data_IF_918925005528
#
_entry.id   IF_918925005528
#
_cell.length_a   1.000
_cell.length_b   1.000
_cell.length_c   1.000
_cell.angle_alpha   90.00
_cell.angle_beta   90.00
_cell.angle_gamma   90.00
#
_symmetry.space_group_name_H-M   'P 1'
#
loop_
_entity.id
_entity.type
_entity.pdbx_description
1 polymer ?
#
# COMPACT_ATOMS: atom_id res chain seq x y z
N UNK A 1 -28.63 -4.03 -20.15
CA UNK A 1 -27.25 -3.50 -19.51
C UNK A 1 -27.76 -1.84 -19.41
N UNK A 2 -27.66 -2.03 -17.63
CA UNK A 2 -28.10 -0.84 -16.86
C UNK A 2 -26.83 0.42 -17.27
N UNK A 3 -27.39 1.49 -17.95
CA UNK A 3 -26.73 2.84 -18.05
C UNK A 3 -26.11 3.32 -16.44
N UNK A 4 -25.80 3.44 -15.66
CA UNK A 4 -24.82 3.80 -14.39
C UNK A 4 -24.65 5.71 -15.49
N UNK A 5 -24.99 5.90 -14.02
CA UNK A 5 -24.58 7.77 -13.92
C UNK A 5 -22.99 7.63 -13.63
N UNK A 6 -22.45 8.67 -14.05
CA UNK A 6 -20.79 8.98 -13.78
C UNK A 6 -20.92 9.42 -12.41
N UNK A 7 -19.97 8.49 -11.74
CA UNK A 7 -19.80 9.23 -10.30
C UNK A 7 -19.32 10.86 -10.15
N UNK A 8 -20.16 11.27 -9.11
CA UNK A 8 -20.06 12.64 -8.53
C UNK A 8 -19.31 12.40 -7.41
N UNK A 9 -18.16 13.41 -7.58
CA UNK A 9 -17.35 13.67 -6.82
C UNK A 9 -17.18 15.38 -6.16
N UNK A 10 -17.18 15.49 -5.25
CA UNK A 10 -17.69 16.96 -4.71
C UNK A 10 -16.18 17.41 -3.50
N UNK A 11 -15.57 18.51 -4.09
CA UNK A 11 -14.23 18.81 -3.02
C UNK A 11 -14.93 19.53 -2.25
N UNK A 12 -13.94 20.37 -1.01
CA UNK A 12 -14.51 21.20 -0.14
C UNK A 12 -14.32 22.81 -1.11
N UNK A 13 -15.00 23.52 -0.92
CA UNK A 13 -15.14 25.07 -0.94
C UNK A 13 -13.98 25.37 -0.95
N UNK A 14 -13.61 26.27 -2.30
CA UNK A 14 -12.04 27.15 -2.12
C UNK A 14 -12.24 28.89 -1.51
N UNK A 15 -11.31 28.98 -0.82
CA UNK A 15 -11.33 30.41 -0.11
C UNK A 15 -10.00 31.43 -0.56
N UNK A 16 -10.78 32.73 -1.05
CA UNK A 16 -9.63 33.32 -1.76
C UNK A 16 -8.76 34.22 -0.48
N UNK A 17 -9.15 34.30 0.78
CA UNK A 17 -8.35 34.52 2.11
C UNK A 17 -7.59 34.05 2.47
N UNK A 18 -7.06 32.84 2.07
CA UNK A 18 -6.48 31.66 2.38
C UNK A 18 -5.74 30.41 2.07
N UNK A 19 -4.54 30.42 1.75
CA UNK A 19 -3.79 29.79 0.83
C UNK A 19 -4.24 28.12 0.95
N UNK A 20 -4.60 27.81 2.43
CA UNK A 20 -4.93 26.23 2.58
C UNK A 20 -3.87 25.59 2.73
N UNK A 21 -4.12 24.45 2.57
CA UNK A 21 -3.12 23.31 2.31
C UNK A 21 -3.02 22.66 0.46
N UNK A 22 -1.78 22.58 0.32
CA UNK A 22 -1.63 22.43 -0.95
C UNK A 22 -1.56 20.95 -0.83
N UNK A 23 -2.60 19.62 -0.67
CA UNK A 23 -2.41 17.93 -0.75
C UNK A 23 -1.47 17.67 -2.02
N UNK A 24 -1.06 18.03 -3.00
CA UNK A 24 -0.43 17.38 -3.95
C UNK A 24 1.06 17.68 -3.50
N UNK A 25 1.22 18.77 -3.16
CA UNK A 25 2.76 18.84 -2.56
C UNK A 25 3.08 18.72 -1.16
N UNK A 26 2.04 18.15 -0.38
CA UNK A 26 2.22 17.82 0.68
C UNK A 26 2.83 16.12 0.37
N UNK A 27 1.83 15.25 -0.30
CA UNK A 27 1.82 14.02 -0.30
C UNK A 27 3.41 13.68 -1.33
N UNK A 28 3.64 14.78 -2.32
CA UNK A 28 5.28 14.69 -2.91
C UNK A 28 6.43 14.75 -2.15
N UNK A 29 6.09 15.71 -1.13
CA UNK A 29 7.13 16.06 -0.32
C UNK A 29 7.59 14.88 0.64
N UNK A 30 6.46 14.21 1.10
CA UNK A 30 5.94 13.23 1.92
C UNK A 30 7.09 11.73 1.14
N UNK A 31 6.79 11.67 0.21
CA UNK A 31 7.16 10.10 -0.67
C UNK A 31 8.10 10.49 -0.78
N UNK A 32 8.52 11.72 -1.37
CA UNK A 32 10.19 11.89 -1.46
C UNK A 32 11.17 12.25 -0.31
N UNK A 33 10.60 12.44 0.55
CA UNK A 33 11.31 12.11 2.47
C UNK A 33 11.62 10.94 2.45
N UNK A 34 10.73 10.10 2.42
CA UNK A 34 10.59 8.55 2.36
C UNK A 34 11.75 8.09 1.42
N UNK A 35 11.81 7.98 0.55
CA UNK A 35 12.63 7.83 -0.89
C UNK A 35 13.97 8.38 -0.58
N UNK A 36 14.78 9.34 0.37
CA UNK A 36 15.81 9.68 0.58
C UNK A 36 16.33 8.96 1.79
N UNK A 37 15.22 8.89 2.52
CA UNK A 37 15.69 8.02 3.57
C UNK A 37 16.02 6.32 3.19
N UNK A 38 15.40 5.47 2.44
CA UNK A 38 15.63 4.62 1.73
C UNK A 38 16.99 4.57 0.85
N UNK A 39 17.33 5.48 0.20
CA UNK A 39 18.62 5.59 -0.23
C UNK A 39 19.60 5.79 0.41
N UNK A 40 19.43 6.64 1.06
CA UNK A 40 20.78 6.57 2.55
C UNK A 40 21.04 5.39 3.54
N UNK A 41 19.48 4.33 3.49
CA UNK A 41 19.73 3.21 4.20
C UNK A 41 20.21 2.24 3.17
N UNK A 42 20.28 2.24 2.08
CA UNK A 42 20.51 1.46 0.90
C UNK A 42 18.92 0.48 0.80
N UNK A 43 18.02 0.43 1.18
CA UNK A 43 17.10 -0.27 1.27
C UNK A 43 16.30 0.30 0.31
N UNK A 44 15.67 -0.72 -0.77
CA UNK A 44 15.39 -0.16 -2.43
C UNK A 44 13.75 -0.06 -2.18
N UNK A 45 13.14 -0.90 -1.36
CA UNK A 45 11.53 -1.31 -1.07
C UNK A 45 11.88 -1.73 0.30
N UNK A 46 10.44 -1.27 0.67
CA UNK A 46 9.68 -0.87 1.92
C UNK A 46 8.01 -1.57 2.04
N UNK A 47 7.70 -2.50 2.61
CA UNK A 47 6.74 -3.49 2.77
C UNK A 47 5.60 -2.63 3.94
N UNK A 48 5.17 -1.99 3.87
CA UNK A 48 4.25 -1.04 4.99
C UNK A 48 2.95 -1.44 5.06
N UNK A 49 2.30 -1.69 6.71
CA UNK A 49 1.00 -1.78 6.75
C UNK A 49 0.69 -0.44 7.55
N UNK A 50 -1.00 -1.03 8.02
CA UNK A 50 -1.67 0.29 8.81
C UNK A 50 -1.72 1.57 7.82
N UNK A 51 -3.06 2.33 8.01
CA UNK A 51 -3.28 3.28 7.31
C UNK A 51 -2.37 4.43 7.87
N UNK A 52 -1.90 5.08 8.89
CA UNK A 52 -0.51 6.24 8.88
C UNK A 52 0.52 6.31 7.94
N UNK A 53 0.47 4.84 7.98
CA UNK A 53 2.57 4.66 7.32
C UNK A 53 1.92 4.47 5.77
N UNK A 54 0.41 3.81 5.25
CA UNK A 54 0.12 3.82 3.90
C UNK A 54 0.04 5.04 3.56
N UNK A 55 -0.97 5.72 4.34
CA UNK A 55 -1.33 7.35 4.14
C UNK A 55 -0.12 8.51 3.85
N UNK A 56 0.80 8.13 4.67
CA UNK A 56 1.96 9.20 4.68
C UNK A 56 2.72 9.06 3.50
N UNK A 57 3.24 7.33 2.88
CA UNK A 57 3.50 7.51 1.56
C UNK A 57 2.81 7.38 0.38
N UNK A 58 1.23 7.22 0.22
CA UNK A 58 0.74 7.56 -0.95
C UNK A 58 -0.04 8.36 -0.65
N UNK A 59 -0.66 8.64 -0.23
CA UNK A 59 -2.00 9.32 0.03
C UNK A 59 -3.01 8.20 0.24
N UNK A 60 -3.26 7.08 0.17
CA UNK A 60 -4.38 6.24 0.08
C UNK A 60 -4.52 5.98 1.97
N UNK A 61 -6.00 6.62 2.00
CA UNK A 61 -6.59 6.34 3.33
C UNK A 61 -7.94 5.95 2.86
N UNK A 62 -8.18 4.08 3.84
CA UNK A 62 -9.65 4.06 3.72
C UNK A 62 -9.72 3.54 5.39
N UNK A 63 -10.98 4.05 5.94
CA UNK A 63 -11.75 3.56 7.28
C UNK A 63 -10.76 1.86 7.80
N UNK A 64 -10.08 1.58 7.66
CA UNK A 64 -9.21 0.36 8.05
C UNK A 64 -9.81 0.12 9.54
N UNK A 65 -10.69 -0.71 9.67
CA UNK A 65 -11.33 -1.12 11.28
C UNK A 65 -10.02 -2.26 11.64
N UNK A 66 -9.67 -3.22 10.83
CA UNK A 66 -8.73 -4.57 11.20
C UNK A 66 -7.50 -4.06 10.37
N UNK A 67 -6.44 -5.02 10.90
CA UNK A 67 -5.35 -4.89 10.31
C UNK A 67 -4.60 -5.49 8.76
N UNK A 68 -3.66 -5.17 8.53
CA UNK A 68 -3.78 -6.17 7.06
C UNK A 68 -4.43 -5.92 5.88
N UNK A 69 -5.68 -4.98 6.13
CA UNK A 69 -6.92 -4.55 5.12
C UNK A 69 -6.27 -3.97 4.24
N UNK A 70 -4.73 -3.18 4.42
CA UNK A 70 -4.03 -2.95 3.25
C UNK A 70 -2.66 -2.49 3.82
N UNK A 71 -2.01 -2.19 2.61
CA UNK A 71 -0.80 -2.34 2.30
C UNK A 71 0.17 -1.57 1.23
N UNK A 72 1.24 -1.07 1.01
CA UNK A 72 1.83 -0.79 0.38
C UNK A 72 3.33 -1.38 -0.18
N UNK A 73 3.93 -1.77 -1.49
CA UNK A 73 5.06 -1.41 -1.75
C UNK A 73 5.60 -0.22 -2.08
N UNK A 74 6.75 0.47 -1.36
CA UNK A 74 6.91 1.74 -1.59
C UNK A 74 8.48 1.51 -2.05
N UNK A 75 8.77 2.01 -3.23
CA UNK A 75 10.19 1.79 -4.02
C UNK A 75 10.78 3.14 -3.94
N UNK A 76 12.29 2.94 -3.83
CA UNK A 76 13.42 3.93 -3.59
C UNK A 76 12.90 4.63 -5.39
N UNK A 77 12.91 4.08 -6.40
CA UNK A 77 13.47 4.69 -7.83
C UNK A 77 11.86 4.40 -8.48
N UNK A 78 10.79 3.22 -8.19
CA UNK A 78 9.88 2.97 -8.83
C UNK A 78 8.27 3.84 -8.20
N UNK A 79 7.36 3.51 -9.09
CA UNK A 79 5.61 3.52 -8.25
C UNK A 79 5.45 3.00 -7.64
N UNK A 80 5.04 3.35 -6.46
CA UNK A 80 4.52 2.41 -5.30
C UNK A 80 3.02 1.72 -5.84
N UNK A 81 2.99 0.44 -5.10
CA UNK A 81 2.15 -0.85 -5.65
C UNK A 81 1.12 -0.48 -4.18
N UNK A 82 0.05 -0.47 -4.19
CA UNK A 82 -1.48 -0.49 -3.32
C UNK A 82 -1.90 -1.80 -3.44
N UNK A 83 -2.14 -2.19 -1.98
CA UNK A 83 -2.92 -3.63 -2.02
C UNK A 83 -3.80 -3.12 -0.91
N UNK A 84 -4.71 -3.13 -1.32
CA UNK A 84 -6.54 -2.27 -0.99
C UNK A 84 -7.26 -3.58 -0.34
N UNK A 85 -8.26 -3.53 0.75
CA UNK A 85 -9.48 -4.75 0.89
C UNK A 85 -10.28 -4.22 -0.02
N UNK A 86 -10.68 -5.27 -0.80
CA UNK A 86 -11.58 -5.34 -1.53
C UNK A 86 -12.62 -4.55 -2.06
N UNK A 87 -13.58 -3.78 -1.29
CA UNK A 87 -14.04 -3.07 -0.86
C UNK A 87 -13.85 -1.27 -1.46
N UNK A 88 -12.18 -1.14 -1.08
CA UNK A 88 -11.80 0.01 -0.92
C UNK A 88 -11.33 -0.08 -2.83
N UNK A 89 -10.70 -1.49 -2.99
CA UNK A 89 -10.25 -1.69 -4.44
C UNK A 89 -11.22 -1.09 -5.65
N UNK A 90 -11.88 -1.53 -5.38
CA UNK A 90 -13.10 -1.46 -6.58
C UNK A 90 -13.12 0.25 -6.12
N UNK A 91 -13.45 1.11 -5.70
CA UNK A 91 -13.85 2.34 -5.81
C UNK A 91 -12.83 3.54 -5.69
N UNK A 92 -11.55 3.40 -5.12
CA UNK A 92 -10.65 4.06 -4.65
C UNK A 92 -9.67 4.45 -5.85
N UNK A 93 -9.47 3.50 -6.93
CA UNK A 93 -8.25 4.09 -8.19
C UNK A 93 -8.92 5.09 -8.95
N UNK A 94 -9.90 5.25 -9.10
CA UNK A 94 -10.64 6.66 -9.67
C UNK A 94 -10.35 7.50 -8.57
N UNK A 95 -10.47 8.01 -7.53
CA UNK A 95 -10.09 8.91 -6.73
C UNK A 95 -8.86 8.89 -6.91
N UNK A 96 -8.22 8.66 -6.84
CA UNK A 96 -6.17 8.67 -6.33
C UNK A 96 -5.83 8.31 -7.59
N UNK A 97 -5.50 8.93 -8.55
CA UNK A 97 -5.23 8.72 -10.13
C UNK A 97 -3.52 8.58 -10.15
N UNK A 98 -3.05 9.27 -9.03
CA UNK A 98 -1.44 9.37 -8.49
C UNK A 98 -1.06 7.70 -8.53
N UNK A 99 -1.85 7.17 -7.84
CA UNK A 99 -1.46 6.01 -7.37
C UNK A 99 -1.90 5.11 -8.86
N UNK A 100 -0.76 4.09 -9.41
CA UNK A 100 -0.93 3.58 -10.86
C UNK A 100 -0.52 2.15 -10.56
N UNK A 101 -0.70 1.45 -9.67
CA UNK A 101 -0.72 0.31 -9.44
C UNK A 101 -1.34 -0.36 -8.24
N UNK A 102 -2.69 -1.02 -8.31
CA UNK A 102 -3.29 -1.30 -7.44
C UNK A 102 -3.67 -2.91 -7.33
N UNK A 103 -3.38 -3.43 -6.27
CA UNK A 103 -3.73 -4.81 -6.45
C UNK A 103 -4.78 -4.95 -5.21
N UNK A 104 -5.83 -5.84 -5.12
CA UNK A 104 -6.47 -6.77 -4.12
C UNK A 104 -5.60 -7.01 -2.43
N UNK A 105 -5.28 -6.64 -1.57
CA UNK A 105 -5.10 -7.33 -0.41
C UNK A 105 -5.37 -8.26 -0.10
N UNK A 106 -4.64 -8.93 0.53
CA UNK A 106 -4.43 -10.33 1.06
C UNK A 106 -4.33 -10.08 2.82
N UNK A 107 -5.62 -10.73 3.47
CA UNK A 107 -5.68 -10.36 4.67
C UNK A 107 -6.12 -12.10 5.71
N UNK A 108 -4.78 -11.88 7.05
CA UNK A 108 -5.34 -12.88 7.79
C UNK A 108 -6.16 -12.67 9.08
N UNK A 109 -6.40 -10.91 9.16
CA UNK A 109 -6.43 -10.44 10.59
C UNK A 109 -6.71 -10.72 11.72
N UNK A 110 -4.45 -11.18 11.82
CA UNK A 110 -4.23 -11.63 12.88
C UNK A 110 -4.56 -12.91 13.46
N UNK A 111 -4.73 -13.69 12.05
CA UNK A 111 -5.16 -15.15 12.87
C UNK A 111 -6.94 -14.61 13.47
N UNK A 112 -7.43 -14.65 13.21
CA UNK A 112 -8.75 -14.28 13.35
C UNK A 112 -9.90 -16.03 12.79
N UNK A 113 -8.89 -16.36 11.46
CA UNK A 113 -9.29 -17.84 11.07
C UNK A 113 -8.49 -18.53 11.51
N UNK A 114 -8.39 -19.87 11.50
CA UNK A 114 -8.14 -21.39 11.21
C UNK A 114 -6.13 -21.03 11.02
N UNK A 115 -5.47 -22.06 11.59
CA UNK A 115 -3.94 -22.13 11.48
C UNK A 115 -3.46 -22.45 10.01
N UNK A 116 -4.71 -23.29 9.49
CA UNK A 116 -4.58 -23.73 8.09
C UNK A 116 -4.43 -22.72 7.38
N UNK A 117 -5.82 -21.70 7.48
CA UNK A 117 -5.92 -20.67 6.39
C UNK A 117 -5.36 -19.86 6.52
N UNK A 118 -5.10 -19.50 7.80
CA UNK A 118 -3.75 -18.74 8.13
C UNK A 118 -2.66 -18.52 7.56
N UNK A 119 -2.12 -19.93 7.25
CA UNK A 119 -1.14 -20.67 6.77
C UNK A 119 -0.80 -19.71 5.37
N UNK A 120 -2.32 -20.76 4.42
CA UNK A 120 -2.26 -20.34 3.34
C UNK A 120 -2.56 -19.14 2.50
N UNK A 121 -3.32 -18.11 3.30
CA UNK A 121 -3.88 -16.88 2.92
C UNK A 121 -2.07 -15.98 3.08
N UNK A 122 -1.11 -16.23 4.31
CA UNK A 122 0.04 -15.86 4.87
C UNK A 122 0.85 -16.17 3.50
N UNK A 123 0.99 -17.14 2.81
CA UNK A 123 2.15 -17.97 1.58
C UNK A 123 1.64 -17.41 0.40
N UNK A 124 0.07 -17.32 0.42
CA UNK A 124 -0.41 -16.47 -1.15
C UNK A 124 -0.02 -14.99 -1.26
N UNK A 125 -0.11 -14.48 0.04
CA UNK A 125 1.05 -12.72 -0.13
C UNK A 125 2.25 -12.74 -0.28
N UNK A 126 2.84 -13.15 0.66
CA UNK A 126 4.46 -13.58 0.20
C UNK A 126 4.84 -13.49 -1.01
N UNK A 127 3.94 -15.13 -1.50
CA UNK A 127 4.27 -15.24 -3.18
C UNK A 127 4.15 -13.54 -4.22
N UNK A 128 2.88 -13.01 -3.44
CA UNK A 128 2.22 -12.34 -4.21
C UNK A 128 3.32 -10.61 -4.32
N UNK A 129 4.09 -10.90 -3.04
CA UNK A 129 5.05 -9.76 -2.62
C UNK A 129 6.42 -10.05 -3.77
N UNK A 130 6.39 -11.06 -3.66
CA UNK A 130 7.62 -11.81 -4.17
C UNK A 130 7.70 -11.32 -5.82
N UNK A 131 6.83 -12.10 -6.34
CA UNK A 131 6.22 -11.41 -7.90
C UNK A 131 6.50 -10.10 -8.03
N UNK A 132 5.66 -9.12 -7.56
CA UNK A 132 5.73 -7.81 -7.76
C UNK A 132 7.22 -7.27 -7.42
N UNK A 133 8.14 -8.04 -6.61
CA UNK A 133 9.99 -7.63 -6.49
C UNK A 133 10.50 -8.33 -7.77
N UNK A 134 10.30 -8.95 -8.95
CA UNK A 134 10.68 -10.06 -9.45
C UNK A 134 10.59 -8.94 -11.01
N UNK A 135 9.30 -8.95 -10.81
CA UNK A 135 8.74 -7.48 -12.12
C UNK A 135 9.37 -6.53 -12.31
N UNK A 136 9.94 -6.10 -11.43
CA UNK A 136 10.77 -4.75 -11.02
C UNK A 136 12.10 -4.93 -10.68
N UNK A 137 12.56 -6.50 -11.31
CA UNK A 137 13.58 -6.30 -11.06
C UNK A 137 14.57 -6.37 -9.55
N UNK A 138 13.92 -6.54 -8.55
CA UNK A 138 14.43 -6.39 -7.47
C UNK A 138 14.46 -7.83 -6.47
N UNK A 139 14.43 -8.87 -7.25
CA UNK A 139 14.82 -9.74 -6.83
C UNK A 139 16.15 -10.11 -5.85
N UNK A 140 16.49 -10.65 -4.28
CA UNK A 140 16.75 -10.64 -3.55
C UNK A 140 17.23 -9.29 -3.31
N UNK A 141 16.93 -8.16 -3.37
CA UNK A 141 17.11 -6.61 -2.63
C UNK A 141 16.78 -6.69 -1.10
N UNK A 142 17.06 -5.77 -0.55
CA UNK A 142 16.77 -5.86 0.90
C UNK A 142 15.24 -5.30 1.02
N UNK A 143 14.84 -5.52 1.63
CA UNK A 143 12.89 -5.50 1.86
C UNK A 143 12.98 -5.01 3.32
N UNK A 144 12.03 -3.75 3.30
CA UNK A 144 12.36 -3.29 4.75
C UNK A 144 10.86 -3.38 5.02
N UNK A 145 10.52 -3.99 5.99
CA UNK A 145 9.26 -4.62 6.79
C UNK A 145 8.53 -3.69 7.90
N UNK A 146 7.42 -3.12 7.38
CA UNK A 146 6.95 -2.12 8.59
C UNK A 146 5.38 -2.90 8.95
N UNK A 147 5.60 -3.13 10.67
CA UNK A 147 3.69 -3.25 11.18
C UNK A 147 3.23 -4.60 10.67
N UNK A 148 4.09 -5.41 9.93
CA UNK A 148 3.34 -6.94 9.80
C UNK A 148 4.21 -7.72 11.17
N UNK A 149 2.99 -8.73 11.31
CA UNK A 149 3.21 -9.78 12.63
C UNK A 149 4.35 -10.84 12.08
N UNK A 150 4.47 -11.73 12.90
CA UNK A 150 5.78 -13.04 12.55
C UNK A 150 5.42 -13.78 12.36
N UNK A 151 4.13 -13.62 11.83
CA UNK A 151 3.13 -15.12 10.62
C UNK A 151 3.62 -14.62 9.06
N UNK A 152 3.26 -13.20 8.70
CA UNK A 152 3.95 -12.37 7.69
C UNK A 152 5.30 -12.90 7.50
N UNK A 153 6.30 -12.17 8.81
CA UNK A 153 7.83 -12.03 8.51
C UNK A 153 8.28 -13.17 8.38
N UNK A 154 8.00 -14.25 8.68
CA UNK A 154 8.26 -15.76 8.64
C UNK A 154 8.41 -16.52 6.87
N UNK A 155 6.74 -16.19 6.78
CA UNK A 155 6.55 -16.23 5.13
C UNK A 155 7.24 -15.86 4.23
N UNK A 156 7.28 -14.10 4.47
CA UNK A 156 8.39 -13.67 3.07
C UNK A 156 9.55 -14.53 3.49
N UNK A 157 10.47 -14.77 4.55
CA UNK A 157 11.28 -14.98 4.62
C UNK A 157 11.42 -16.57 3.54
N UNK A 158 10.37 -17.33 4.01
CA UNK A 158 9.87 -18.81 3.41
C UNK A 158 10.15 -18.41 1.91
N UNK A 159 9.36 -17.25 1.72
CA UNK A 159 9.38 -16.64 0.27
C UNK A 159 11.24 -16.47 -0.75
N UNK A 160 11.88 -15.86 0.48
CA UNK A 160 12.95 -16.03 0.15
C UNK A 160 13.06 -14.41 0.16
N UNK A 161 12.53 -13.86 0.73
CA UNK A 161 12.41 -12.17 1.06
C UNK A 161 13.26 -12.21 2.33
#
# INVERSE_FOLDING_TARGET
MIKMSSKLTFGHGFTDLREGINVTRMREERAARMRQVMKQAGVPVALVTNEPNVRYLTGFSWSEFMPFLSYALFFAEHDPVVFAHAGSYQQMPDELPWIKHWRCARSWLWGICTPEAMREEVGLFAGEIRQELQDRGLAGEKLGVIGFDEAARESLKEAGL
#
